data_IF_510668986030
#
_entry.id   IF_510668986030
#
_cell.length_a   1.000
_cell.length_b   1.000
_cell.length_c   1.000
_cell.angle_alpha   90.00
_cell.angle_beta   90.00
_cell.angle_gamma   90.00
#
_symmetry.space_group_name_H-M   'P 1'
#
loop_
_entity.id
_entity.type
_entity.pdbx_description
1 polymer ?
#
# COMPACT_ATOMS: atom_id res chain seq x y z
N UNK A 1 20.36 -46.99 -46.61
CA UNK A 1 21.48 -47.35 -48.13
C UNK A 1 22.00 -45.89 -48.12
N UNK A 2 23.00 -45.54 -47.92
CA UNK A 2 23.80 -44.78 -48.04
C UNK A 2 24.37 -44.10 -49.16
N UNK A 3 24.36 -43.16 -50.32
CA UNK A 3 25.49 -42.57 -51.09
C UNK A 3 26.07 -41.44 -51.17
N UNK A 4 26.95 -41.34 -50.60
CA UNK A 4 28.06 -39.58 -50.22
C UNK A 4 28.17 -39.33 -51.57
N UNK A 5 28.47 -38.24 -51.99
CA UNK A 5 29.68 -37.30 -52.68
C UNK A 5 29.10 -36.15 -53.50
N UNK A 6 29.38 -35.32 -52.98
CA UNK A 6 30.81 -34.27 -53.50
C UNK A 6 31.65 -34.03 -54.49
N UNK A 7 31.36 -32.60 -54.71
CA UNK A 7 32.45 -31.81 -55.63
C UNK A 7 32.48 -30.17 -55.19
N UNK A 8 33.28 -30.06 -54.44
CA UNK A 8 33.82 -28.65 -55.09
C UNK A 8 34.17 -27.46 -55.85
N UNK A 9 33.50 -25.96 -55.55
CA UNK A 9 34.85 -25.56 -56.19
C UNK A 9 35.00 -24.15 -55.71
N UNK A 10 35.91 -23.37 -55.03
CA UNK A 10 35.95 -21.94 -54.52
C UNK A 10 36.06 -21.07 -55.91
N UNK A 11 35.77 -19.61 -55.59
CA UNK A 11 36.25 -18.20 -55.71
C UNK A 11 35.74 -17.64 -54.55
N UNK A 12 36.63 -16.87 -53.60
CA UNK A 12 36.10 -15.77 -53.00
C UNK A 12 36.81 -14.45 -54.48
N UNK A 13 35.75 -13.31 -53.80
CA UNK A 13 36.27 -12.29 -53.77
C UNK A 13 35.06 -10.67 -53.19
N UNK A 14 35.41 -9.80 -52.38
CA UNK A 14 34.55 -9.18 -51.85
C UNK A 14 33.59 -8.18 -52.44
N UNK A 15 32.42 -7.86 -51.85
CA UNK A 15 31.82 -6.36 -52.02
C UNK A 15 30.29 -6.56 -51.42
N UNK A 16 30.17 -6.45 -49.88
CA UNK A 16 28.90 -6.24 -49.24
C UNK A 16 27.87 -5.23 -49.48
N UNK A 17 27.43 -5.55 -50.11
CA UNK A 17 26.21 -4.17 -50.74
C UNK A 17 25.26 -4.59 -49.07
N UNK A 18 24.87 -3.60 -48.59
CA UNK A 18 23.70 -3.41 -47.64
C UNK A 18 22.52 -3.80 -48.34
N UNK A 19 21.42 -4.53 -47.78
CA UNK A 19 20.31 -4.54 -48.23
C UNK A 19 19.15 -3.95 -47.29
N UNK A 20 18.13 -3.68 -47.17
CA UNK A 20 16.96 -2.26 -47.04
C UNK A 20 16.50 -3.27 -45.84
N UNK A 21 16.90 -3.24 -44.21
CA UNK A 21 15.96 -3.91 -43.46
C UNK A 21 15.00 -2.85 -43.14
N UNK A 22 13.39 -3.98 -42.97
CA UNK A 22 12.39 -3.21 -43.17
C UNK A 22 12.69 -2.19 -41.47
N UNK A 23 11.64 -1.52 -41.32
CA UNK A 23 11.68 -0.58 -40.26
C UNK A 23 11.00 -1.27 -39.34
N UNK A 24 11.66 -1.41 -37.75
CA UNK A 24 11.32 -2.50 -37.10
C UNK A 24 9.34 -1.66 -36.59
N UNK A 25 8.65 -2.81 -35.97
CA UNK A 25 7.39 -2.69 -35.72
C UNK A 25 7.82 -2.02 -34.28
N UNK A 26 6.50 -1.24 -34.15
CA UNK A 26 6.47 -0.33 -33.16
C UNK A 26 5.80 -0.81 -31.96
N UNK A 27 7.05 -1.34 -30.78
CA UNK A 27 6.50 -1.54 -29.68
C UNK A 27 5.46 -1.85 -29.09
N UNK A 28 4.67 -2.44 -28.40
CA UNK A 28 2.83 -2.16 -28.12
C UNK A 28 3.45 -1.27 -26.82
N UNK A 29 3.28 0.31 -26.75
CA UNK A 29 2.91 1.13 -25.56
C UNK A 29 2.14 0.62 -24.88
N UNK A 30 2.11 -0.26 -24.45
CA UNK A 30 1.27 -0.40 -23.00
C UNK A 30 0.94 0.85 -22.33
N UNK A 31 0.27 1.35 -22.43
CA UNK A 31 -0.33 2.61 -21.34
C UNK A 31 -1.07 1.84 -20.33
N UNK A 32 -0.37 1.79 -18.99
CA UNK A 32 -0.96 1.09 -17.91
C UNK A 32 -1.41 2.41 -17.28
N UNK A 33 -3.09 2.00 -17.59
CA UNK A 33 -3.69 2.85 -17.13
C UNK A 33 -3.97 2.68 -15.36
N UNK A 34 -3.61 3.66 -14.42
CA UNK A 34 -4.19 3.48 -12.83
C UNK A 34 -5.49 4.61 -12.40
N UNK A 35 -6.41 4.00 -12.03
CA UNK A 35 -7.50 4.76 -11.84
C UNK A 35 -6.86 5.38 -10.37
N UNK A 36 -7.97 6.04 -9.48
CA UNK A 36 -8.28 6.73 -8.22
C UNK A 36 -9.96 6.33 -8.10
N UNK A 37 -9.88 5.79 -7.01
CA UNK A 37 -11.61 5.29 -6.73
C UNK A 37 -11.99 6.19 -5.51
N UNK A 38 -12.88 6.89 -5.27
CA UNK A 38 -13.86 7.62 -4.47
C UNK A 38 -14.83 6.81 -3.71
N UNK A 39 -14.98 5.54 -3.06
CA UNK A 39 -16.45 5.13 -2.47
C UNK A 39 -17.23 6.46 -1.81
N UNK A 40 -18.60 6.55 -1.77
CA UNK A 40 -18.73 7.79 -1.35
C UNK A 40 -20.47 7.55 -0.48
N UNK A 41 -20.41 8.09 0.57
CA UNK A 41 -21.63 8.03 1.40
C UNK A 41 -21.66 9.58 1.73
N UNK A 42 -20.87 10.74 1.79
CA UNK A 42 -20.97 12.51 1.69
C UNK A 42 -20.31 12.79 1.69
N UNK A 43 -19.68 14.08 1.20
CA UNK A 43 -19.76 15.18 0.41
C UNK A 43 -18.18 16.13 0.59
N UNK A 44 -17.23 15.62 1.54
CA UNK A 44 -16.28 16.63 2.24
C UNK A 44 -15.04 16.33 1.44
N UNK A 45 -14.60 15.28 1.25
CA UNK A 45 -13.14 14.59 0.21
C UNK A 45 -12.71 15.55 -0.72
N UNK A 46 -14.03 15.61 -0.93
CA UNK A 46 -13.00 16.00 -3.15
C UNK A 46 -12.79 17.63 -3.53
N UNK A 47 -12.97 18.61 -2.89
CA UNK A 47 -12.62 19.97 -3.26
C UNK A 47 -10.85 20.22 -3.12
N UNK A 48 -10.52 19.06 -2.16
CA UNK A 48 -9.04 18.95 -1.60
C UNK A 48 -8.42 17.92 -3.07
N UNK A 49 -8.72 17.05 -3.63
CA UNK A 49 -7.83 16.38 -4.51
C UNK A 49 -6.72 17.45 -5.38
N UNK A 50 -8.33 18.13 -5.99
CA UNK A 50 -7.88 19.01 -6.89
C UNK A 50 -7.09 20.44 -6.81
N UNK A 51 -6.35 20.47 -5.27
CA UNK A 51 -5.34 21.02 -4.35
C UNK A 51 -4.20 21.21 -4.71
N UNK A 52 -3.50 19.81 -5.05
CA UNK A 52 -2.46 19.24 -6.30
C UNK A 52 -2.46 18.71 -7.35
N UNK A 53 -3.39 19.28 -8.11
CA UNK A 53 -3.16 18.71 -9.69
C UNK A 53 -2.33 19.24 -10.28
N UNK A 54 -1.12 18.18 -10.25
CA UNK A 54 -0.27 18.31 -11.01
C UNK A 54 0.28 17.04 -12.62
N UNK A 55 1.13 17.23 -13.09
CA UNK A 55 1.15 16.68 -14.27
C UNK A 55 0.76 14.99 -13.84
N UNK A 56 1.54 14.54 -12.85
CA UNK A 56 1.23 12.90 -12.46
C UNK A 56 -0.35 12.86 -12.22
N UNK A 57 -0.79 14.09 -11.38
CA UNK A 57 -2.20 13.68 -11.18
C UNK A 57 -2.91 13.38 -12.14
N UNK A 58 -2.77 14.23 -13.68
CA UNK A 58 -3.50 14.11 -14.50
C UNK A 58 -3.61 12.12 -15.40
N UNK A 59 -2.37 11.83 -14.88
CA UNK A 59 -2.28 10.47 -15.03
C UNK A 59 -3.48 9.42 -14.62
N UNK A 60 -3.99 9.64 -13.54
CA UNK A 60 -5.18 8.87 -12.64
C UNK A 60 -6.53 9.78 -13.28
N UNK A 61 -7.01 9.13 -13.94
CA UNK A 61 -8.77 9.13 -13.83
C UNK A 61 -9.38 8.75 -12.72
N UNK A 62 -10.27 9.84 -12.50
CA UNK A 62 -10.91 9.63 -11.28
C UNK A 62 -12.19 9.14 -11.35
N UNK A 63 -12.62 8.59 -10.48
CA UNK A 63 -14.24 7.53 -10.66
C UNK A 63 -14.69 7.97 -8.94
N UNK A 64 -15.66 8.25 -9.03
CA UNK A 64 -16.74 8.05 -7.82
C UNK A 64 -18.25 7.42 -8.20
N UNK A 65 -17.40 5.71 -6.92
CA UNK A 65 -18.62 5.02 -6.65
C UNK A 65 -19.33 5.56 -5.93
N UNK A 66 -20.72 5.40 -5.71
CA UNK A 66 -21.74 5.72 -5.14
C UNK A 66 -22.49 4.34 -5.01
N UNK A 67 -22.80 4.02 -3.66
CA UNK A 67 -24.12 2.66 -3.02
C UNK A 67 -24.63 3.62 -2.58
N UNK A 68 -26.30 2.97 -3.13
CA UNK A 68 -27.52 3.30 -2.66
C UNK A 68 -27.89 4.71 -3.43
N UNK A 69 -29.29 5.09 -3.33
CA UNK A 69 -29.62 5.81 -4.13
C UNK A 69 -30.15 7.54 -3.72
N UNK A 70 -28.74 8.31 -2.63
CA UNK A 70 -28.84 9.16 -2.20
C UNK A 70 -28.79 10.18 -3.44
N UNK A 71 -29.70 10.96 -3.77
CA UNK A 71 -29.91 11.61 -4.55
C UNK A 71 -28.44 13.26 -4.59
N UNK A 72 -28.58 13.73 -3.19
CA UNK A 72 -28.04 14.82 -2.75
C UNK A 72 -26.40 14.55 -3.10
N UNK A 73 -25.87 13.45 -2.80
CA UNK A 73 -24.29 12.50 -2.94
C UNK A 73 -24.20 12.15 -4.41
N UNK A 74 -24.99 11.96 -5.45
CA UNK A 74 -25.17 11.60 -6.76
C UNK A 74 -25.05 13.15 -7.31
N UNK A 75 -25.64 14.18 -6.98
CA UNK A 75 -26.06 15.56 -7.50
C UNK A 75 -24.49 16.20 -7.06
N UNK A 76 -23.86 15.92 -6.39
CA UNK A 76 -22.32 16.58 -5.78
C UNK A 76 -21.48 15.62 -6.79
N UNK A 77 -21.33 14.79 -6.95
CA UNK A 77 -20.60 13.62 -7.21
C UNK A 77 -20.64 14.23 -8.90
N UNK A 78 -21.59 14.52 -9.42
CA UNK A 78 -21.76 14.75 -10.95
C UNK A 78 -21.68 16.75 -11.28
N UNK A 79 -21.76 17.47 -9.79
CA UNK A 79 -20.76 18.24 -10.06
C UNK A 79 -19.62 18.61 -10.42
N UNK A 80 -18.95 17.76 -10.65
CA UNK A 80 -17.37 17.37 -10.86
C UNK A 80 -17.25 17.18 -12.13
N UNK A 81 -16.44 18.17 -12.96
CA UNK A 81 -16.22 18.23 -14.83
C UNK A 81 -15.27 16.86 -14.76
N UNK A 82 -14.42 16.60 -14.57
CA UNK A 82 -12.92 15.78 -14.48
C UNK A 82 -13.58 14.21 -13.78
N UNK A 83 -14.48 14.00 -13.38
CA UNK A 83 -15.04 12.96 -12.47
C UNK A 83 -15.92 11.76 -13.68
N UNK A 84 -15.55 10.29 -13.24
CA UNK A 84 -16.71 9.48 -13.76
C UNK A 84 -17.33 9.20 -12.83
N UNK A 85 -18.57 9.09 -13.14
CA UNK A 85 -19.36 8.98 -11.31
C UNK A 85 -19.80 7.49 -12.11
N UNK A 86 -20.27 6.36 -11.25
CA UNK A 86 -20.55 4.84 -11.20
C UNK A 86 -21.79 4.91 -9.73
N UNK A 87 -22.93 4.21 -10.15
CA UNK A 87 -23.79 4.16 -9.16
C UNK A 87 -23.96 2.30 -8.89
N UNK A 88 -24.19 2.50 -7.68
CA UNK A 88 -24.40 0.54 -7.17
C UNK A 88 -25.75 0.78 -6.59
N UNK A 89 -26.59 -0.32 -7.08
CA UNK A 89 -27.79 0.21 -6.53
C UNK A 89 -28.25 -1.69 -5.90
N UNK A 90 -27.88 -2.19 -4.85
CA UNK A 90 -28.37 -3.31 -4.42
C UNK A 90 -30.10 -3.27 -4.00
N UNK A 91 -30.69 -3.87 -4.17
CA UNK A 91 -32.19 -4.11 -3.65
C UNK A 91 -32.16 -5.45 -2.93
N UNK A 92 -31.35 -6.42 -2.96
CA UNK A 92 -31.39 -7.49 -2.64
C UNK A 92 -31.94 -7.55 -0.89
N UNK A 93 -32.33 -8.23 -0.23
CA UNK A 93 -32.25 -8.25 1.45
C UNK A 93 -30.95 -8.82 1.87
N UNK A 94 -30.22 -7.94 2.73
CA UNK A 94 -28.56 -8.47 2.91
C UNK A 94 -29.09 -10.00 4.20
N UNK A 95 -28.41 -11.21 3.40
CA UNK A 95 -28.38 -12.35 4.58
C UNK A 95 -27.14 -12.38 5.22
N UNK A 96 -27.43 -12.36 6.49
CA UNK A 96 -26.30 -12.66 6.98
C UNK A 96 -25.72 -13.80 7.30
N UNK A 97 -24.40 -14.39 7.53
CA UNK A 97 -24.28 -15.87 7.85
C UNK A 97 -24.55 -16.58 8.71
N UNK A 98 -24.14 -15.60 9.81
CA UNK A 98 -24.32 -15.66 11.23
C UNK A 98 -25.58 -14.77 12.24
N UNK A 99 -26.45 -15.16 12.91
CA UNK A 99 -27.31 -14.13 13.78
C UNK A 99 -26.04 -13.06 14.69
N UNK A 100 -26.81 -11.67 14.41
CA UNK A 100 -26.09 -10.79 15.44
C UNK A 100 -24.64 -10.06 14.05
N UNK A 101 -24.47 -10.10 12.96
CA UNK A 101 -23.56 -9.53 12.51
C UNK A 101 -24.22 -8.30 11.56
N UNK A 102 -23.43 -7.59 11.50
CA UNK A 102 -24.05 -6.23 11.19
C UNK A 102 -24.22 -6.04 9.12
N UNK A 103 -25.38 -5.91 8.81
CA UNK A 103 -25.59 -6.11 7.73
C UNK A 103 -24.75 -4.96 7.06
N UNK A 104 -24.41 -4.06 7.83
CA UNK A 104 -23.75 -3.00 6.72
C UNK A 104 -22.40 -2.94 6.30
N UNK A 105 -21.78 -4.10 6.77
CA UNK A 105 -20.25 -4.94 6.45
C UNK A 105 -20.33 -5.30 5.20
N UNK A 106 -21.63 -6.07 5.07
CA UNK A 106 -22.08 -7.23 3.60
C UNK A 106 -22.31 -6.24 2.82
N UNK A 107 -23.27 -4.84 2.80
CA UNK A 107 -23.04 -3.93 1.85
C UNK A 107 -21.86 -3.11 1.20
N UNK A 108 -20.71 -3.03 2.40
CA UNK A 108 -19.78 -2.46 1.79
C UNK A 108 -18.85 -3.17 1.09
N UNK A 109 -18.92 -4.81 1.88
CA UNK A 109 -17.89 -5.47 1.06
C UNK A 109 -18.64 -5.95 -0.92
N UNK A 110 -19.77 -5.71 -0.51
CA UNK A 110 -20.82 -5.95 -2.55
C UNK A 110 -20.77 -4.85 -2.81
N UNK A 111 -20.36 -3.69 -2.26
CA UNK A 111 -19.88 -2.60 -3.16
C UNK A 111 -18.66 -2.05 -3.98
N UNK A 112 -17.73 -2.42 -2.56
CA UNK A 112 -16.02 -2.72 -2.75
C UNK A 112 -16.30 -3.97 -4.19
N UNK A 113 -16.75 -5.13 -4.03
CA UNK A 113 -16.45 -6.38 -4.96
C UNK A 113 -16.99 -5.31 -6.70
N UNK A 114 -18.52 -5.14 -6.24
CA UNK A 114 -19.30 -4.12 -7.61
C UNK A 114 -17.77 -2.70 -8.43
N UNK A 115 -17.62 -2.28 -7.54
CA UNK A 115 -16.87 -1.10 -7.88
C UNK A 115 -15.22 -1.81 -8.57
N UNK A 116 -14.77 -2.71 -7.64
CA UNK A 116 -13.64 -3.05 -8.11
C UNK A 116 -13.83 -3.87 -9.55
N UNK A 117 -14.97 -4.58 -9.84
CA UNK A 117 -15.20 -5.20 -11.01
C UNK A 117 -15.46 -4.37 -12.55
N UNK A 118 -16.33 -2.85 -12.06
CA UNK A 118 -16.37 -1.64 -12.70
C UNK A 118 -14.90 -1.54 -13.59
N UNK A 119 -14.22 -1.25 -12.48
CA UNK A 119 -12.61 -0.61 -12.78
C UNK A 119 -11.79 -2.00 -13.02
N UNK A 120 -11.50 -3.19 -12.84
CA UNK A 120 -10.87 -4.23 -13.39
C UNK A 120 -11.38 -4.91 -14.56
N UNK A 121 -12.46 -5.25 -14.72
CA UNK A 121 -13.15 -6.17 -16.24
C UNK A 121 -13.58 -4.62 -16.93
N UNK A 122 -14.43 -4.12 -16.75
CA UNK A 122 -15.18 -2.91 -17.30
C UNK A 122 -14.16 -1.76 -17.99
N UNK A 123 -13.64 -1.16 -17.61
CA UNK A 123 -12.53 -0.42 -17.82
C UNK A 123 -11.37 -0.73 -18.10
N UNK A 124 -10.75 -2.07 -17.75
CA UNK A 124 -10.10 -3.01 -17.83
C UNK A 124 -8.16 -1.98 -17.41
N UNK A 125 -8.43 -1.26 -15.85
CA UNK A 125 -7.84 -0.60 -15.44
C UNK A 125 -6.57 -1.81 -14.69
N UNK A 126 -5.09 -1.71 -15.06
CA UNK A 126 -4.34 -2.55 -14.23
C UNK A 126 -3.82 -2.47 -12.98
N UNK A 127 -4.17 -0.98 -12.14
CA UNK A 127 -4.10 -0.42 -11.40
C UNK A 127 -5.31 0.20 -10.65
N UNK A 128 -5.58 0.06 -10.08
CA UNK A 128 -6.74 0.65 -8.83
C UNK A 128 -5.96 1.51 -7.29
N UNK A 129 -6.04 3.02 -7.24
CA UNK A 129 -6.11 3.25 -6.11
C UNK A 129 -7.32 3.59 -5.24
N UNK A 130 -7.85 3.12 -3.88
CA UNK A 130 -9.22 2.86 -3.47
C UNK A 130 -8.94 4.16 -1.91
N UNK A 131 -9.91 5.03 -2.44
CA UNK A 131 -9.71 6.02 -1.15
C UNK A 131 -11.66 6.21 -0.39
N UNK A 132 -11.53 6.17 0.64
CA UNK A 132 -13.16 6.74 1.44
C UNK A 132 -13.10 8.07 1.42
N UNK A 133 -14.33 8.50 1.04
CA UNK A 133 -15.19 9.50 1.18
C UNK A 133 -14.77 10.57 2.55
N UNK A 134 -14.27 10.12 3.17
CA UNK A 134 -14.00 10.65 4.45
C UNK A 134 -12.10 10.68 5.03
N UNK A 135 -11.69 10.74 4.01
CA UNK A 135 -9.86 10.69 3.56
C UNK A 135 -10.12 12.01 3.13
N UNK A 136 -8.56 12.89 3.67
CA UNK A 136 -7.42 14.02 3.13
C UNK A 136 -6.39 13.02 2.46
N UNK A 137 -5.88 13.85 1.44
CA UNK A 137 -4.77 13.53 0.63
C UNK A 137 -3.57 14.13 0.98
N UNK A 138 -2.20 14.16 0.95
CA UNK A 138 -1.35 14.55 1.05
C UNK A 138 -1.25 15.24 -0.32
N UNK A 139 0.43 15.98 -0.17
CA UNK A 139 0.38 17.01 -1.34
C UNK A 139 1.07 15.93 -2.33
N UNK A 140 1.72 15.01 -2.42
CA UNK A 140 2.39 13.93 -3.05
C UNK A 140 1.68 12.57 -3.06
N UNK A 141 0.58 12.60 -2.89
CA UNK A 141 -0.02 11.11 -2.88
C UNK A 141 -0.23 10.52 -4.15
N UNK A 142 -0.19 11.03 -5.59
CA UNK A 142 -0.15 11.03 -6.77
C UNK A 142 1.36 10.26 -6.81
N UNK A 143 2.30 11.06 -6.84
CA UNK A 143 3.81 10.55 -7.02
C UNK A 143 4.51 9.60 -5.72
N UNK A 144 3.78 9.56 -5.16
CA UNK A 144 3.95 8.20 -4.17
C UNK A 144 3.59 7.14 -4.95
N UNK A 145 2.13 7.14 -5.09
CA UNK A 145 1.87 5.93 -5.69
C UNK A 145 2.55 5.93 -6.90
N UNK A 146 2.93 6.53 -8.01
CA UNK A 146 3.35 6.76 -9.29
C UNK A 146 4.76 6.02 -8.97
N UNK A 147 5.39 6.42 -8.04
CA UNK A 147 6.95 5.55 -7.63
C UNK A 147 6.81 4.47 -7.11
N UNK A 148 5.76 4.07 -6.44
CA UNK A 148 5.58 2.88 -5.93
C UNK A 148 4.85 1.54 -6.70
N UNK A 149 4.24 2.47 -8.29
CA UNK A 149 3.93 1.12 -9.20
C UNK A 149 4.23 0.76 -10.08
N UNK A 150 6.13 0.94 -9.84
CA UNK A 150 7.18 -0.09 -10.76
C UNK A 150 7.42 -1.14 -9.43
N UNK A 151 7.37 -1.27 -7.95
CA UNK A 151 7.16 -2.18 -7.28
C UNK A 151 6.32 -3.01 -6.91
N UNK A 152 5.41 -2.53 -6.51
CA UNK A 152 3.69 -3.22 -7.19
C UNK A 152 3.52 -4.40 -8.38
N UNK A 153 4.09 -3.76 -9.39
CA UNK A 153 3.81 -4.25 -10.67
C UNK A 153 4.75 -5.78 -10.41
N UNK A 154 6.28 -5.64 -10.01
CA UNK A 154 7.72 -6.03 -10.25
C UNK A 154 7.91 -6.93 -9.01
N UNK A 155 7.80 -6.79 -7.65
CA UNK A 155 7.95 -7.72 -6.83
C UNK A 155 6.33 -8.09 -6.87
N UNK A 156 6.61 -9.90 -6.60
CA UNK A 156 5.40 -10.47 -6.20
C UNK A 156 4.89 -10.63 -4.90
N UNK A 157 5.68 -10.32 -3.66
CA UNK A 157 5.86 -10.35 -2.37
C UNK A 157 5.13 -9.39 -2.31
N UNK A 158 4.53 -8.08 -2.72
CA UNK A 158 3.91 -6.79 -2.56
C UNK A 158 2.27 -7.14 -3.16
N UNK A 159 1.36 -6.97 -2.45
CA UNK A 159 0.29 -7.27 -2.34
C UNK A 159 -0.39 -6.36 -2.74
N UNK A 160 -0.32 -5.07 -2.16
CA UNK A 160 -0.45 -3.62 -2.24
C UNK A 160 0.65 -2.95 -1.65
N UNK A 161 0.04 -1.57 -2.07
CA UNK A 161 0.52 0.02 -1.26
C UNK A 161 -0.14 0.45 -0.29
N UNK A 162 0.08 0.94 0.59
CA UNK A 162 -0.57 1.64 1.44
C UNK A 162 -0.06 3.06 1.59
N UNK A 163 -1.04 4.40 1.75
CA UNK A 163 -0.50 5.55 2.13
C UNK A 163 -0.60 5.79 3.87
N UNK A 164 -0.97 4.77 4.35
CA UNK A 164 -1.51 4.83 5.76
C UNK A 164 -0.15 4.06 7.13
N UNK A 165 0.29 4.46 7.90
CA UNK A 165 0.69 4.06 9.07
C UNK A 165 0.31 3.88 10.38
N UNK A 166 -0.15 2.87 10.58
CA UNK A 166 -1.38 2.97 11.88
C UNK A 166 -0.81 3.72 13.49
N UNK A 167 0.68 3.38 13.11
CA UNK A 167 1.51 4.37 14.04
C UNK A 167 2.12 5.38 13.88
N UNK A 168 1.62 6.13 12.70
CA UNK A 168 2.11 7.52 12.28
C UNK A 168 1.62 8.54 12.79
N UNK A 169 1.38 8.88 14.22
CA UNK A 169 0.74 9.91 15.22
C UNK A 169 2.50 10.57 14.95
N UNK A 170 2.05 11.66 15.40
CA UNK A 170 3.84 12.97 15.36
C UNK A 170 5.04 12.63 16.08
N UNK A 171 4.81 11.82 17.15
CA UNK A 171 5.87 11.35 17.79
C UNK A 171 6.74 10.25 17.57
N UNK A 172 5.75 9.77 16.70
CA UNK A 172 6.30 8.22 16.03
C UNK A 172 6.56 8.51 15.01
N UNK A 173 6.85 9.64 14.54
CA UNK A 173 7.37 9.33 12.98
C UNK A 173 8.62 10.71 13.09
N UNK A 174 9.53 10.83 11.88
CA UNK A 174 10.43 11.72 11.87
C UNK A 174 10.63 12.20 10.30
N UNK A 175 11.37 10.98 9.28
CA UNK A 175 11.67 10.84 8.08
C UNK A 175 10.20 11.03 7.07
N UNK A 176 9.95 12.16 6.60
CA UNK A 176 8.97 11.43 5.36
C UNK A 176 8.92 10.38 4.21
N UNK A 177 10.31 10.14 4.40
CA UNK A 177 10.67 9.51 2.87
C UNK A 177 10.82 8.26 3.07
N UNK A 178 10.83 7.56 4.59
CA UNK A 178 11.24 6.33 4.92
C UNK A 178 9.93 5.76 4.48
N UNK A 179 9.78 4.67 3.88
CA UNK A 179 8.97 3.14 3.24
C UNK A 179 9.48 2.55 4.01
N UNK A 180 8.61 1.84 4.48
CA UNK A 180 8.48 0.03 4.98
C UNK A 180 7.77 -0.34 4.72
N UNK A 181 8.06 -2.24 4.44
CA UNK A 181 7.04 -3.14 4.09
C UNK A 181 6.47 -3.39 5.73
N UNK A 182 5.21 -4.40 5.15
CA UNK A 182 4.15 -4.56 6.58
C UNK A 182 3.73 -5.79 6.07
N UNK A 183 3.59 -6.94 6.92
CA UNK A 183 2.73 -8.04 6.88
C UNK A 183 1.01 -7.56 7.22
N UNK A 184 1.10 -6.72 8.06
CA UNK A 184 -0.45 -6.01 8.33
C UNK A 184 -0.80 -5.41 7.08
N UNK A 185 -2.18 -5.76 6.63
CA UNK A 185 -2.48 -4.72 6.10
C UNK A 185 -3.07 -3.26 6.45
N UNK A 186 -3.11 -2.16 6.39
CA UNK A 186 -3.74 -1.26 6.69
C UNK A 186 -5.03 -0.85 6.34
N UNK A 187 -4.83 -1.19 4.69
CA UNK A 187 -6.16 -0.02 4.11
C UNK A 187 -6.04 1.38 3.71
N UNK A 188 -7.06 1.54 4.13
CA UNK A 188 -6.72 3.47 3.98
C UNK A 188 -5.92 4.57 3.07
N UNK A 189 -6.52 4.71 1.41
CA UNK A 189 -5.61 4.90 0.80
C UNK A 189 -4.71 4.26 -0.04
N UNK A 190 -5.04 2.99 -0.69
CA UNK A 190 -4.45 1.59 -0.99
C UNK A 190 -4.23 1.84 -2.55
N UNK A 191 -3.47 1.07 -3.20
CA UNK A 191 -3.28 0.77 -4.51
C UNK A 191 -3.29 -0.71 -4.37
N UNK A 192 -3.82 -1.36 -6.00
CA UNK A 192 -3.92 -3.08 -5.58
C UNK A 192 -3.78 -3.17 -7.23
N UNK A 193 -3.16 -4.32 -7.79
CA UNK A 193 -3.13 -4.54 -8.85
C UNK A 193 -4.08 -6.02 -9.35
N UNK A 194 -4.75 -6.22 -10.97
CA UNK A 194 -5.89 -6.86 -11.01
C UNK A 194 -5.66 -8.04 -10.93
N UNK A 195 -4.25 -8.88 -10.40
CA UNK A 195 -3.94 -9.98 -10.77
C UNK A 195 -3.93 -10.50 -9.44
N UNK A 196 -4.19 -9.88 -8.13
CA UNK A 196 -4.59 -10.03 -7.18
C UNK A 196 -5.85 -10.48 -6.29
N UNK A 197 -6.78 -9.93 -7.65
CA UNK A 197 -8.15 -9.69 -6.71
C UNK A 197 -9.29 -11.24 -6.16
N UNK A 198 -8.53 -11.91 -5.19
CA UNK A 198 -9.24 -12.84 -4.58
C UNK A 198 -9.33 -12.66 -2.86
N UNK A 199 -10.50 -12.88 -2.42
CA UNK A 199 -10.12 -13.06 -1.08
C UNK A 199 -11.95 -12.95 0.05
N UNK A 200 -12.79 -13.21 0.18
CA UNK A 200 -13.88 -13.38 1.09
C UNK A 200 -13.72 -12.73 2.47
N UNK A 201 -14.29 -11.98 2.77
CA UNK A 201 -14.58 -11.22 4.17
C UNK A 201 -13.63 -10.18 4.25
N UNK A 202 -14.12 -9.05 5.27
CA UNK A 202 -13.59 -8.01 6.34
C UNK A 202 -14.18 -7.43 6.91
N UNK A 203 -13.94 -6.78 8.33
CA UNK A 203 -14.82 -6.29 9.08
C UNK A 203 -14.32 -4.92 9.81
N UNK A 204 -14.67 -4.10 10.23
CA UNK A 204 -14.02 -3.02 11.28
C UNK A 204 -15.05 -1.81 11.63
N UNK A 205 -15.39 -1.92 13.40
CA UNK A 205 -16.13 -1.25 14.12
C UNK A 205 -15.65 0.03 14.49
N UNK A 206 -16.07 1.18 13.78
CA UNK A 206 -15.49 2.66 13.93
C UNK A 206 -15.16 3.35 15.60
N UNK A 207 -14.16 2.26 16.67
CA UNK A 207 -14.65 2.59 18.00
C UNK A 207 -12.62 2.95 18.15
N UNK A 208 -12.14 3.50 16.80
CA UNK A 208 -10.59 3.47 17.29
C UNK A 208 -10.08 4.65 16.54
N UNK A 209 -11.40 5.49 16.20
CA UNK A 209 -10.76 6.94 15.45
C UNK A 209 -10.25 8.01 16.48
N UNK A 210 -10.94 8.33 17.88
CA UNK A 210 -10.25 9.36 18.36
C UNK A 210 -9.34 8.82 19.41
N UNK A 211 -8.98 7.91 19.71
CA UNK A 211 -8.07 7.33 20.18
C UNK A 211 -6.63 7.04 19.02
N UNK A 212 -6.73 6.80 17.87
CA UNK A 212 -5.74 6.19 17.49
C UNK A 212 -5.49 6.70 16.10
N UNK A 213 -6.89 7.05 15.57
CA UNK A 213 -6.65 7.46 13.71
C UNK A 213 -6.75 9.05 13.20
N UNK A 214 -7.95 10.08 14.55
CA UNK A 214 -7.68 11.16 14.26
C UNK A 214 -5.86 11.80 14.35
N UNK A 215 -5.34 11.38 15.30
CA UNK A 215 -3.86 11.62 15.98
C UNK A 215 -2.54 11.57 14.36
N UNK A 216 -3.34 10.78 13.37
CA UNK A 216 -1.80 10.48 12.32
C UNK A 216 -1.95 11.75 11.41
N UNK A 217 -0.57 11.94 11.59
CA UNK A 217 0.29 12.62 10.79
C UNK A 217 -0.29 12.84 9.71
N UNK A 218 -1.04 13.99 8.88
CA UNK A 218 -0.50 13.66 7.54
C UNK A 218 0.21 14.47 7.17
N UNK A 219 1.34 13.67 5.98
CA UNK A 219 2.29 14.56 5.41
C UNK A 219 2.06 15.90 4.45
N UNK A 220 2.75 16.43 4.81
CA UNK A 220 2.65 18.04 4.23
C UNK A 220 3.92 18.82 3.79
N UNK A 221 4.86 17.78 3.69
CA UNK A 221 5.76 17.93 2.67
C UNK A 221 5.47 17.21 1.00
N UNK A 222 5.80 17.88 -0.05
CA UNK A 222 5.80 17.71 -1.29
C UNK A 222 7.49 16.08 -1.62
N UNK A 223 7.07 15.29 -1.62
CA UNK A 223 8.34 14.84 -2.68
C UNK A 223 8.22 14.24 -3.52
N UNK A 224 9.37 14.77 -4.28
CA UNK A 224 9.66 14.06 -6.01
C UNK A 224 10.23 12.80 -5.66
N UNK A 225 9.19 11.69 -5.68
CA UNK A 225 9.20 10.35 -5.70
C UNK A 225 9.44 9.20 -6.12
N UNK A 226 9.26 10.06 -7.90
CA UNK A 226 9.99 9.66 -9.26
C UNK A 226 11.43 9.86 -8.76
N UNK A 227 12.06 10.71 -8.04
CA UNK A 227 13.61 10.75 -8.04
C UNK A 227 13.70 9.93 -7.02
N UNK A 228 13.44 9.12 -6.21
CA UNK A 228 14.07 8.02 -4.99
C UNK A 228 14.23 6.97 -5.62
N UNK A 229 15.32 6.66 -4.85
CA UNK A 229 15.27 5.24 -5.32
C UNK A 229 14.79 4.30 -4.19
N UNK A 230 13.59 3.57 -4.62
CA UNK A 230 12.77 2.72 -4.01
C UNK A 230 13.21 1.29 -3.89
N UNK A 231 14.63 0.91 -4.50
CA UNK A 231 14.77 -0.47 -4.97
C UNK A 231 15.24 -0.93 -3.47
N UNK A 232 15.43 -0.54 -2.24
CA UNK A 232 15.33 -0.63 -1.21
C UNK A 232 14.80 -1.81 -0.36
N UNK A 233 13.16 -1.14 -1.18
CA UNK A 233 12.22 -2.10 -0.56
C UNK A 233 12.18 -3.42 -1.06
N UNK A 234 12.31 -3.99 -1.86
CA UNK A 234 12.45 -5.37 -3.16
C UNK A 234 13.07 -6.28 -1.35
N UNK A 235 12.29 -7.59 -1.63
CA UNK A 235 12.11 -8.55 0.03
C UNK A 235 13.54 -8.47 -0.01
N UNK A 236 14.00 -9.30 -1.06
CA UNK A 236 15.86 -9.54 -0.68
C UNK A 236 16.48 -8.28 0.12
N UNK A 237 16.62 -7.37 -0.47
CA UNK A 237 17.13 -5.93 -0.07
C UNK A 237 16.93 -5.44 1.45
N UNK A 238 15.31 -5.54 1.29
CA UNK A 238 14.52 -4.84 2.40
C UNK A 238 14.97 -5.86 3.70
N UNK A 239 14.32 -6.97 3.76
CA UNK A 239 14.78 -8.28 4.77
C UNK A 239 16.27 -7.88 5.16
N UNK A 240 17.44 -7.62 4.54
CA UNK A 240 18.84 -7.92 4.73
C UNK A 240 18.97 -6.74 5.44
N UNK A 241 18.33 -5.42 5.18
CA UNK A 241 18.81 -3.94 5.61
C UNK A 241 18.37 -3.65 6.91
N UNK A 242 16.83 -4.43 7.02
CA UNK A 242 15.95 -4.14 8.36
C UNK A 242 16.20 -5.26 9.34
N UNK A 243 16.89 -6.68 9.13
CA UNK A 243 17.49 -7.57 10.07
C UNK A 243 19.03 -6.92 10.50
N UNK A 244 19.40 -6.36 9.70
CA UNK A 244 20.66 -5.80 10.28
C UNK A 244 20.55 -4.61 11.20
N UNK A 245 19.13 -3.32 10.58
CA UNK A 245 19.33 -2.53 11.50
C UNK A 245 18.65 -2.99 13.03
N UNK A 246 17.72 -4.03 12.67
CA UNK A 246 17.09 -4.55 13.91
C UNK A 246 18.31 -5.66 15.22
N UNK A 247 19.32 -5.80 14.19
CA UNK A 247 20.14 -6.24 15.08
C UNK A 247 21.39 -5.89 15.48
N UNK A 248 21.56 -4.43 15.29
CA UNK A 248 22.56 -3.27 15.57
C UNK A 248 21.68 -2.99 16.89
N UNK A 249 20.33 -2.64 16.87
CA UNK A 249 19.85 -1.89 18.00
C UNK A 249 20.12 -2.44 19.14
N UNK A 250 20.14 -1.52 20.13
CA UNK A 250 20.94 -2.09 22.15
C UNK A 250 19.34 -2.52 22.39
N UNK A 251 19.59 -3.96 22.96
CA UNK A 251 18.67 -4.93 23.26
C UNK A 251 18.26 -4.76 24.52
N UNK A 252 17.00 -4.34 25.54
CA UNK A 252 16.73 -3.97 26.21
C UNK A 252 16.19 -5.04 26.56
N UNK A 253 16.37 -5.77 28.17
CA UNK A 253 15.28 -6.41 28.85
C UNK A 253 15.05 -6.17 30.07
N UNK A 254 14.03 -6.93 30.62
CA UNK A 254 13.51 -6.65 32.26
C UNK A 254 12.17 -5.96 32.22
N UNK A 255 11.83 -5.88 33.00
CA UNK A 255 10.12 -5.23 33.16
C UNK A 255 10.39 -3.74 33.15
N UNK A 256 11.80 -2.73 33.35
CA UNK A 256 11.70 -1.87 33.17
C UNK A 256 12.14 -1.55 31.40
N UNK A 257 11.81 -2.06 30.87
CA UNK A 257 13.07 -2.23 29.32
C UNK A 257 12.14 -0.85 29.08
N UNK A 258 10.77 -0.94 28.67
CA UNK A 258 10.16 0.62 28.56
C UNK A 258 10.38 1.76 29.42
N UNK A 259 11.12 2.13 30.48
CA UNK A 259 11.48 3.06 31.01
C UNK A 259 12.71 3.09 30.66
N UNK A 260 13.82 2.34 30.15
CA UNK A 260 14.94 2.53 29.92
C UNK A 260 14.88 3.09 28.18
N UNK A 261 14.30 2.73 27.92
CA UNK A 261 14.13 3.09 26.30
C UNK A 261 13.50 4.08 26.64
N UNK A 262 12.81 5.02 27.12
CA UNK A 262 12.53 6.27 27.29
C UNK A 262 13.54 6.85 27.67
N UNK A 263 14.37 6.49 28.39
CA UNK A 263 15.68 7.67 28.47
C UNK A 263 17.07 7.50 27.94
N UNK A 264 17.00 6.26 26.81
CA UNK A 264 17.78 6.33 25.52
C UNK A 264 18.13 7.20 24.73
N UNK A 265 19.02 7.63 24.12
CA UNK A 265 19.51 8.47 23.01
C UNK A 265 19.83 7.53 21.47
N UNK A 266 19.44 5.84 21.73
CA UNK A 266 20.24 5.43 20.45
C UNK A 266 18.82 4.45 20.05
N UNK A 267 18.72 3.38 18.53
CA UNK A 267 18.15 2.98 18.37
C UNK A 267 17.98 1.39 19.51
N UNK A 268 16.51 0.94 19.89
CA UNK A 268 16.88 0.23 20.99
C UNK A 268 15.95 -0.79 20.48
N UNK A 269 15.80 -2.22 20.72
CA UNK A 269 15.03 -3.25 20.77
C UNK A 269 14.39 -3.98 21.97
N UNK A 270 13.07 -4.36 22.15
CA UNK A 270 12.38 -5.38 23.08
C UNK A 270 11.71 -6.11 22.69
N UNK A 271 12.18 -7.72 23.11
CA UNK A 271 11.19 -8.17 22.95
C UNK A 271 10.26 -8.51 23.54
N UNK A 272 9.87 -9.20 22.83
CA UNK A 272 7.63 -9.42 23.34
C UNK A 272 7.61 -11.01 23.21
N UNK A 273 7.15 -11.59 23.99
CA UNK A 273 7.03 -13.15 24.13
C UNK A 273 5.67 -13.71 23.61
N UNK A 274 4.76 -12.49 24.04
CA UNK A 274 3.02 -13.11 23.17
C UNK A 274 2.57 -11.93 23.39
N UNK A 275 0.87 -12.14 22.85
CA UNK A 275 0.10 -10.88 22.36
C UNK A 275 0.15 -10.44 23.80
N UNK A 276 -0.24 -11.03 24.79
CA UNK A 276 -0.68 -9.99 25.48
C UNK A 276 0.87 -9.22 26.48
N UNK A 277 2.31 -9.80 26.28
CA UNK A 277 3.27 -8.99 26.77
C UNK A 277 3.12 -7.90 25.47
N UNK A 278 3.11 -7.91 24.19
CA UNK A 278 2.85 -6.54 23.23
C UNK A 278 2.39 -6.08 23.69
N UNK A 279 0.92 -6.23 23.76
CA UNK A 279 -0.11 -5.05 24.58
C UNK A 279 0.33 -4.42 24.92
N UNK A 280 1.06 -4.95 26.53
CA UNK A 280 1.47 -4.13 27.51
C UNK A 280 2.84 -3.22 27.62
N UNK A 281 3.58 -3.63 26.34
CA UNK A 281 4.55 -2.62 25.79
C UNK A 281 4.39 -1.67 25.19
N UNK A 282 3.37 -2.32 23.93
CA UNK A 282 2.79 -1.17 23.33
C UNK A 282 1.74 0.06 23.97
N UNK A 283 0.84 -0.32 24.93
CA UNK A 283 -0.06 0.08 25.88
C UNK A 283 1.09 1.65 26.58
N UNK A 284 2.76 0.49 26.92
CA UNK A 284 3.47 1.88 27.34
C UNK A 284 3.75 3.17 27.03
N UNK A 285 4.03 2.81 25.52
CA UNK A 285 4.55 3.56 24.30
C UNK A 285 3.30 4.60 23.95
N UNK A 286 2.08 4.00 23.57
CA UNK A 286 1.03 4.83 23.48
C UNK A 286 1.16 4.36 21.74
N UNK A 287 1.42 3.30 21.32
CA UNK A 287 0.97 2.71 20.18
C UNK A 287 -0.21 1.56 20.10
N UNK A 288 -0.62 1.37 18.66
CA UNK A 288 -1.53 0.09 18.66
C UNK A 288 -1.23 -0.95 19.23
N UNK A 289 -2.73 -1.48 20.16
CA UNK A 289 -2.27 -2.88 20.68
C UNK A 289 -2.98 -4.21 20.13
N UNK A 290 -3.45 -3.46 19.02
CA UNK A 290 -4.65 -4.53 18.42
C UNK A 290 -3.63 -5.71 17.17
N UNK A 291 -3.64 -6.73 17.33
CA UNK A 291 -3.74 -7.27 16.39
C UNK A 291 -4.68 -7.83 15.35
N UNK A 292 -4.21 -8.48 13.90
CA UNK A 292 -5.39 -9.21 13.35
C UNK A 292 -4.64 -10.51 12.31
N UNK A 293 -5.32 -11.80 12.44
CA UNK A 293 -5.14 -13.01 12.34
C UNK A 293 -3.30 -13.19 12.75
N UNK A 294 -3.21 -12.96 14.28
CA UNK A 294 -1.69 -12.77 14.74
C UNK A 294 -0.92 -11.99 14.27
N UNK A 295 -0.71 -11.17 13.56
CA UNK A 295 -0.41 -10.05 13.13
C UNK A 295 -0.31 -8.75 13.72
N UNK A 296 0.53 -7.97 14.80
CA UNK A 296 0.30 -6.68 15.56
C UNK A 296 0.13 -5.69 14.16
N UNK A 297 -0.38 -4.12 14.39
CA UNK A 297 -0.20 -3.33 13.26
C UNK A 297 0.94 -2.89 13.10
N UNK A 298 1.76 -2.41 11.45
CA UNK A 298 2.57 -2.25 11.07
C UNK A 298 3.40 -3.30 11.22
N UNK A 299 3.71 -4.48 11.86
CA UNK A 299 4.33 -5.70 11.97
C UNK A 299 5.36 -6.08 10.63
N UNK A 300 6.31 -6.04 10.54
CA UNK A 300 6.89 -7.16 9.31
C UNK A 300 8.04 -7.89 9.85
N UNK A 301 7.90 -9.42 9.79
CA UNK A 301 7.95 -10.44 10.25
C UNK A 301 7.82 -10.47 11.99
N UNK A 302 6.88 -10.07 12.42
CA UNK A 302 6.56 -9.79 14.08
C UNK A 302 7.54 -8.80 14.39
N UNK A 303 8.28 -7.82 13.81
CA UNK A 303 8.75 -6.46 14.49
C UNK A 303 7.91 -5.02 14.12
N UNK A 304 7.42 -4.60 15.10
CA UNK A 304 7.28 -3.42 14.92
C UNK A 304 8.09 -2.39 14.94
N UNK A 305 8.14 -1.09 14.44
CA UNK A 305 9.18 -0.37 14.32
C UNK A 305 8.64 1.09 14.35
N UNK A 306 8.87 1.83 15.45
CA UNK A 306 8.32 3.14 15.22
C UNK A 306 9.59 4.58 15.42
N UNK A 307 8.83 5.57 15.12
CA UNK A 307 10.27 6.37 15.61
C UNK A 307 9.61 6.94 17.04
N UNK A 308 10.55 7.71 17.65
CA UNK A 308 10.19 7.71 19.48
C UNK A 308 10.40 9.81 19.59
N UNK A 309 9.75 10.12 20.12
CA UNK A 309 9.67 11.65 20.44
C UNK A 309 9.90 12.33 19.31
N UNK A 310 9.68 12.33 17.87
CA UNK A 310 9.63 12.90 16.66
C UNK A 310 11.15 12.64 16.50
N UNK A 311 11.93 12.10 16.90
CA UNK A 311 13.44 11.91 16.19
C UNK A 311 14.06 10.96 15.46
N UNK A 312 15.18 10.89 15.17
CA UNK A 312 15.68 9.84 13.95
C UNK A 312 15.66 8.79 14.96
N UNK A 313 15.45 8.35 16.19
CA UNK A 313 15.48 7.04 17.23
C UNK A 313 14.40 6.14 16.95
N UNK A 314 14.56 4.81 16.78
CA UNK A 314 14.08 3.95 16.64
C UNK A 314 13.63 2.84 17.97
N UNK A 315 12.43 2.54 17.93
CA UNK A 315 12.44 1.63 18.79
C UNK A 315 11.58 0.27 17.91
N UNK A 316 12.12 -0.90 18.14
CA UNK A 316 11.92 -1.97 17.43
C UNK A 316 11.66 -2.92 18.69
N UNK A 317 10.13 -3.31 18.67
CA UNK A 317 9.21 -4.47 19.18
C UNK A 317 9.18 -5.70 18.28
N UNK A 318 10.12 -6.19 18.80
CA UNK A 318 10.42 -7.88 18.38
C UNK A 318 9.84 -9.24 18.75
N UNK A 319 8.97 -9.62 17.97
CA UNK A 319 8.49 -11.17 18.26
C UNK A 319 9.58 -12.38 18.48
N UNK A 320 8.89 -13.44 19.40
CA UNK A 320 9.82 -14.05 19.36
C UNK A 320 10.52 -14.96 18.56
N UNK A 321 9.88 -15.69 17.27
CA UNK A 321 10.72 -15.63 16.16
C UNK A 321 11.33 -14.68 15.14
N UNK A 322 11.35 -13.58 15.39
CA UNK A 322 11.68 -12.96 14.11
C UNK A 322 12.67 -12.59 13.93
N UNK A 323 13.77 -12.87 15.06
CA UNK A 323 15.68 -12.38 14.83
C UNK A 323 15.92 -13.52 13.82
N UNK A 324 15.19 -14.84 13.71
CA UNK A 324 15.15 -16.20 12.71
C UNK A 324 14.67 -15.64 11.71
N UNK A 325 13.59 -14.69 11.51
CA UNK A 325 12.77 -14.89 10.26
C UNK A 325 13.34 -13.52 9.43
N UNK A 326 14.14 -12.58 10.12
CA UNK A 326 15.30 -11.76 9.82
C UNK A 326 16.79 -12.18 9.25
N UNK A 327 16.83 -13.23 9.22
CA UNK A 327 18.16 -13.79 9.64
C UNK A 327 19.36 -13.77 9.75
N UNK A 328 18.99 -13.27 11.48
CA UNK A 328 19.52 -12.39 12.49
C UNK A 328 20.39 -13.24 13.54
#
# INVERSE_FOLDING_TARGET
MKVDECTEQQVADGKEMASPTAPPLPSPVHHQRSSCDAISHLPYGHDKQRKYQTSVASKFPLFISQDGTNGEVKKKALSYTQITYMQHVDLEPVRTERPGELTAYYKIANHYKWALDELFIKHNFARVIILEDDMEIAPDFFDYFEAAANLLDNDKTIMAVSSWNDNGQKQFVYDPKALYRSDFFPGLGWMLTKTYNFGEHGSSMGQFFKQYLEPIKLNDVHIKWNSEDLSYLREDKFLIQFGKDVSTATPLSGSDAVLKAHNMDADVRIQYNDQGDFERIARQFGIFEEWKDGIPRTAYKGVVVFRYKSSPRRIYLVGPDSLGQLGV
#
